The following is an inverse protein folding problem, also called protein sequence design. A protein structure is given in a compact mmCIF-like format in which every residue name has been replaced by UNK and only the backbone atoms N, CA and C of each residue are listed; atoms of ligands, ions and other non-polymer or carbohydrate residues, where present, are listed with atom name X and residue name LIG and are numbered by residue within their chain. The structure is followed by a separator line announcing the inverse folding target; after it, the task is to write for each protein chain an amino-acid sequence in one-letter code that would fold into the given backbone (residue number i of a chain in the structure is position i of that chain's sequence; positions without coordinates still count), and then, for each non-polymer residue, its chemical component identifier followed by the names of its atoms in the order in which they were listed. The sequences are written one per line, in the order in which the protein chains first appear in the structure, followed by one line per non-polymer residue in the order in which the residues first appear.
data_IF_060365353276
#
_entry.id   IF_060365353276
#
_cell.length_a   1.000
_cell.length_b   1.000
_cell.length_c   1.000
_cell.angle_alpha   90.00
_cell.angle_beta   90.00
_cell.angle_gamma   90.00
#
_symmetry.space_group_name_H-M   'P 1'
#
loop_
_entity.id
_entity.type
_entity.pdbx_description
1 polymer ?
#
# COMPACT_ATOMS: atom_id res chain seq x y z
N UNK A 1 -106.29 5.67 -18.61
CA UNK A 1 -107.09 4.64 -18.27
C UNK A 1 -105.89 3.65 -18.26
N UNK A 2 -105.68 2.77 -17.25
CA UNK A 2 -104.95 1.29 -17.23
C UNK A 2 -103.91 1.40 -18.09
N UNK A 3 -102.42 1.25 -16.95
CA UNK A 3 -102.21 -0.16 -16.04
C UNK A 3 -102.75 -1.75 -16.32
N UNK A 4 -101.54 -1.98 -16.27
CA UNK A 4 -101.35 -3.89 -16.25
C UNK A 4 -100.86 -4.68 -16.80
N UNK A 5 -99.81 -4.99 -16.79
CA UNK A 5 -98.95 -6.43 -16.98
C UNK A 5 -99.10 -7.21 -18.70
N UNK A 6 -97.52 -7.57 -18.48
CA UNK A 6 -97.40 -9.05 -19.30
C UNK A 6 -96.30 -9.52 -18.58
N UNK A 7 -96.42 -10.79 -17.80
CA UNK A 7 -95.41 -11.57 -16.81
C UNK A 7 -94.99 -12.81 -18.22
N UNK A 8 -93.63 -12.65 -18.44
CA UNK A 8 -93.00 -13.87 -18.44
C UNK A 8 -91.44 -13.66 -18.34
N UNK A 9 -90.31 -14.48 -17.24
CA UNK A 9 -89.27 -14.92 -17.00
C UNK A 9 -88.68 -15.47 -18.08
N UNK A 10 -86.84 -14.95 -18.12
CA UNK A 10 -86.29 -16.28 -18.38
C UNK A 10 -84.60 -15.36 -18.03
N UNK A 11 -84.24 -16.64 -16.82
CA UNK A 11 -83.15 -16.96 -16.81
C UNK A 11 -81.61 -15.96 -16.73
N UNK A 12 -81.36 -16.04 -15.46
CA UNK A 12 -79.62 -16.22 -15.07
C UNK A 12 -78.80 -16.62 -15.92
N UNK A 13 -77.87 -16.03 -16.77
CA UNK A 13 -76.32 -16.37 -17.23
C UNK A 13 -75.83 -15.10 -16.83
N UNK A 14 -74.62 -15.90 -16.05
CA UNK A 14 -73.45 -15.32 -15.25
C UNK A 14 -72.35 -15.46 -16.36
N UNK A 15 -71.90 -14.24 -17.28
CA UNK A 15 -71.21 -13.99 -17.85
C UNK A 15 -70.18 -13.80 -17.40
N UNK A 16 -68.39 -14.38 -17.32
CA UNK A 16 -67.16 -13.92 -16.41
C UNK A 16 -66.79 -13.24 -17.74
N UNK A 17 -66.50 -11.89 -17.71
CA UNK A 17 -65.93 -11.61 -18.75
C UNK A 17 -64.31 -11.32 -18.36
N UNK A 18 -63.71 -12.55 -18.31
CA UNK A 18 -62.35 -12.43 -18.48
C UNK A 18 -61.72 -11.59 -19.74
N UNK A 19 -61.53 -9.94 -18.83
CA UNK A 19 -60.03 -9.43 -19.79
C UNK A 19 -59.31 -9.29 -19.71
N UNK A 20 -58.35 -10.26 -20.79
CA UNK A 20 -57.16 -10.74 -20.88
C UNK A 20 -56.38 -9.29 -20.94
N UNK A 21 -55.48 -9.11 -20.65
CA UNK A 21 -54.69 -7.37 -20.07
C UNK A 21 -53.26 -8.09 -20.63
N UNK A 22 -52.98 -7.68 -22.17
CA UNK A 22 -51.85 -8.25 -22.45
C UNK A 22 -50.62 -7.26 -22.33
N UNK A 23 -49.85 -6.68 -20.99
CA UNK A 23 -49.20 -6.08 -21.17
C UNK A 23 -47.79 -6.51 -21.96
N UNK A 24 -47.66 -5.92 -23.09
CA UNK A 24 -46.14 -5.83 -23.59
C UNK A 24 -45.40 -5.35 -23.13
N UNK A 25 -44.13 -5.80 -22.46
CA UNK A 25 -43.25 -5.76 -21.97
C UNK A 25 -42.02 -5.18 -23.26
N UNK A 26 -42.00 -3.87 -23.55
CA UNK A 26 -41.06 -3.25 -24.52
C UNK A 26 -39.35 -3.71 -23.79
N UNK A 27 -38.76 -4.49 -23.78
CA UNK A 27 -37.47 -4.55 -23.52
C UNK A 27 -37.05 -3.47 -24.04
N UNK A 28 -36.67 -2.19 -23.31
CA UNK A 28 -35.53 -0.87 -23.72
C UNK A 28 -34.23 -2.02 -23.38
N UNK A 29 -33.80 -2.25 -24.76
CA UNK A 29 -31.90 -2.58 -24.51
C UNK A 29 -31.20 -1.34 -24.61
N UNK A 30 -31.01 -0.54 -23.30
CA UNK A 30 -30.67 0.66 -23.32
C UNK A 30 -29.10 0.20 -22.91
N UNK A 31 -28.13 0.26 -24.17
CA UNK A 31 -26.87 -0.08 -23.49
C UNK A 31 -26.32 1.21 -22.91
N UNK A 32 -26.49 0.14 -21.27
CA UNK A 32 -25.88 2.09 -20.83
C UNK A 32 -24.39 2.39 -21.03
N UNK A 33 -24.26 3.38 -21.35
CA UNK A 33 -22.75 4.62 -21.81
C UNK A 33 -21.82 3.72 -21.38
N UNK A 34 -21.06 3.36 -21.83
CA UNK A 34 -19.80 2.39 -21.13
C UNK A 34 -19.32 3.58 -19.95
N UNK A 35 -19.07 2.93 -19.02
CA UNK A 35 -18.79 3.99 -17.94
C UNK A 35 -17.68 4.99 -18.09
N UNK A 36 -17.74 6.40 -17.94
CA UNK A 36 -16.69 7.07 -18.46
C UNK A 36 -14.95 6.72 -17.72
N UNK A 37 -14.10 6.60 -18.67
CA UNK A 37 -12.71 5.71 -18.01
C UNK A 37 -12.72 6.96 -16.76
N UNK A 38 -12.68 6.45 -15.63
CA UNK A 38 -12.12 7.02 -13.96
C UNK A 38 -10.34 7.55 -14.65
N UNK A 39 -10.20 8.71 -14.45
CA UNK A 39 -9.07 9.28 -14.35
C UNK A 39 -7.92 8.45 -13.94
N UNK A 40 -6.66 8.26 -15.03
CA UNK A 40 -5.64 7.35 -14.49
C UNK A 40 -5.00 8.11 -12.94
N UNK A 41 -4.46 7.13 -11.79
CA UNK A 41 -3.77 7.59 -11.00
C UNK A 41 -2.63 6.59 -10.94
N UNK A 42 -1.64 7.59 -10.95
CA UNK A 42 0.28 7.14 -11.00
C UNK A 42 0.71 6.79 -9.88
N UNK A 43 1.29 5.61 -9.45
CA UNK A 43 1.97 5.81 -8.41
C UNK A 43 3.09 5.06 -8.60
N UNK A 44 4.32 5.54 -7.49
CA UNK A 44 5.32 5.14 -7.40
C UNK A 44 5.71 4.77 -6.00
N UNK A 45 6.32 3.53 -6.08
CA UNK A 45 6.81 3.06 -4.79
C UNK A 45 8.33 3.30 -5.22
N UNK A 46 9.07 3.72 -3.72
CA UNK A 46 10.30 4.14 -3.56
C UNK A 46 10.91 3.56 -2.38
N UNK A 47 11.99 2.86 -2.73
CA UNK A 47 12.41 2.13 -1.54
C UNK A 47 13.34 0.87 -2.46
N UNK A 48 13.68 0.07 -1.30
CA UNK A 48 14.68 -1.07 -1.22
C UNK A 48 13.93 -3.10 -1.37
N UNK A 49 14.36 -3.79 -0.78
CA UNK A 49 14.13 -5.18 -0.99
C UNK A 49 12.63 -5.55 0.15
N UNK A 50 12.66 -4.26 1.33
CA UNK A 50 11.83 -3.95 1.79
C UNK A 50 10.20 -3.82 1.21
N UNK A 51 10.40 -3.49 0.31
CA UNK A 51 8.90 -3.03 -1.06
C UNK A 51 8.94 -4.23 -1.77
N UNK A 52 9.68 -4.66 -3.05
CA UNK A 52 9.81 -5.29 -3.87
C UNK A 52 10.23 -7.09 -3.21
N UNK A 53 10.64 -7.44 -2.49
CA UNK A 53 10.41 -8.76 -2.13
C UNK A 53 9.10 -9.76 -2.71
N UNK A 54 9.05 -10.75 -3.60
CA UNK A 54 7.67 -11.85 -3.59
C UNK A 54 6.46 -10.26 -4.33
N UNK A 55 7.69 -9.43 -5.33
CA UNK A 55 6.86 -8.71 -6.09
C UNK A 55 5.29 -7.95 -5.71
N UNK A 56 6.09 -7.64 -4.57
CA UNK A 56 4.44 -6.99 -3.85
C UNK A 56 4.14 -5.88 -4.21
N UNK A 57 5.10 -5.01 -5.15
CA UNK A 57 3.84 -3.47 -6.07
C UNK A 57 3.38 -4.37 -7.06
N UNK A 58 4.02 -5.61 -7.95
CA UNK A 58 3.11 -6.28 -8.75
C UNK A 58 1.64 -6.95 -8.40
N UNK A 59 1.85 -7.12 -7.07
CA UNK A 59 0.89 -7.72 -6.36
C UNK A 59 -0.64 -6.79 -6.06
N UNK A 60 -0.39 -6.09 -5.82
CA UNK A 60 -1.05 -4.83 -5.34
C UNK A 60 -1.40 -4.20 -6.95
N UNK A 61 -1.09 -4.32 -7.95
CA UNK A 61 -1.16 -3.90 -9.15
C UNK A 61 -2.67 -4.97 -9.98
N UNK A 62 -2.44 -6.08 -9.48
CA UNK A 62 -3.09 -7.50 -9.68
C UNK A 62 -4.34 -7.47 -8.44
N UNK A 63 -4.43 -7.17 -7.50
CA UNK A 63 -5.52 -6.21 -6.82
C UNK A 63 -6.58 -5.62 -7.40
N UNK A 64 -5.66 -4.34 -7.60
CA UNK A 64 -6.59 -3.55 -7.89
C UNK A 64 -6.88 -3.42 -9.12
N UNK A 65 -6.52 -4.20 -10.40
CA UNK A 65 -6.73 -4.85 -11.65
C UNK A 65 -8.40 -5.60 -11.43
N UNK A 66 -8.43 -5.94 -10.23
CA UNK A 66 -10.28 -6.52 -10.28
C UNK A 66 -11.11 -5.36 -9.89
N UNK A 67 -10.96 -4.04 -9.71
CA UNK A 67 -11.40 -3.27 -8.76
C UNK A 67 -11.70 -1.91 -9.67
N UNK A 68 -9.92 -1.66 -9.38
CA UNK A 68 -9.68 -0.06 -9.66
C UNK A 68 -8.57 0.03 -10.55
N UNK A 69 -8.76 -0.73 -12.15
CA UNK A 69 -8.24 -0.92 -13.17
C UNK A 69 -7.14 0.28 -13.70
N UNK A 70 -7.82 1.61 -13.13
CA UNK A 70 -7.12 3.13 -13.49
C UNK A 70 -5.88 3.28 -12.60
N UNK A 71 -5.82 2.51 -11.65
CA UNK A 71 -4.82 2.95 -11.10
C UNK A 71 -3.70 2.22 -11.15
N UNK A 72 -2.53 3.24 -11.61
CA UNK A 72 -1.43 2.21 -12.12
C UNK A 72 -0.06 2.30 -11.09
N UNK A 73 0.05 1.12 -10.93
CA UNK A 73 1.59 0.82 -9.95
C UNK A 73 2.85 0.90 -10.68
N UNK A 74 3.75 1.75 -10.38
CA UNK A 74 4.87 1.93 -10.88
C UNK A 74 6.51 1.64 -9.65
N UNK A 75 7.50 1.16 -9.74
CA UNK A 75 8.67 1.04 -8.77
C UNK A 75 9.90 1.58 -8.89
N UNK A 76 10.63 1.91 -8.18
CA UNK A 76 12.03 2.64 -8.40
C UNK A 76 13.12 1.96 -6.99
N UNK A 77 13.34 0.81 -7.05
CA UNK A 77 13.33 0.22 -5.70
C UNK A 77 14.50 -0.92 -6.06
N UNK A 78 16.02 -0.78 -5.32
CA UNK A 78 17.04 -1.26 -5.10
C UNK A 78 17.57 -1.90 -4.09
N UNK A 79 18.24 -3.39 -4.30
CA UNK A 79 18.28 -4.20 -2.94
C UNK A 79 19.34 -3.00 -1.78
N UNK A 80 18.84 -3.42 -0.52
CA UNK A 80 19.34 -2.45 0.49
C UNK A 80 19.85 -0.96 0.16
N UNK A 81 18.73 0.30 -0.66
CA UNK A 81 18.94 1.35 -1.07
C UNK A 81 18.44 1.70 -0.02
N UNK A 82 19.01 2.68 0.47
CA UNK A 82 18.70 3.92 1.15
C UNK A 82 18.04 4.61 0.98
N UNK A 83 17.11 5.66 1.75
CA UNK A 83 15.87 6.52 1.09
C UNK A 83 16.55 7.78 0.38
N UNK A 84 17.68 8.45 1.59
CA UNK A 84 18.71 8.92 0.24
C UNK A 84 19.47 8.92 -0.46
N UNK A 85 20.22 7.95 -0.44
CA UNK A 85 20.72 6.93 -1.98
C UNK A 85 20.07 7.18 -3.30
N UNK A 86 18.78 7.47 -3.38
CA UNK A 86 18.05 7.43 -4.54
C UNK A 86 18.67 8.62 -5.32
N UNK A 87 18.78 9.71 -4.90
CA UNK A 87 19.12 11.06 -5.46
C UNK A 87 20.64 11.61 -5.30
N UNK A 88 21.45 10.87 -3.75
CA UNK A 88 22.86 11.28 -4.00
C UNK A 88 23.72 10.27 -4.40
N UNK A 89 23.50 9.10 -4.81
CA UNK A 89 24.16 8.11 -5.99
C UNK A 89 24.21 7.49 -6.65
N UNK A 90 25.09 6.90 -7.17
CA UNK A 90 25.02 6.42 -8.76
C UNK A 90 25.79 4.67 -8.74
N UNK A 91 24.08 4.07 -9.16
CA UNK A 91 24.41 2.60 -9.02
C UNK A 91 25.72 2.29 -10.17
N UNK A 92 26.22 1.43 -9.81
CA UNK A 92 27.72 0.86 -10.93
C UNK A 92 27.55 -0.77 -10.72
N UNK A 93 26.63 -1.58 -10.44
CA UNK A 93 26.53 -2.77 -10.67
C UNK A 93 25.18 -2.96 -9.43
N UNK A 94 24.33 -4.30 -9.90
CA UNK A 94 22.83 -5.00 -9.69
C UNK A 94 22.76 -6.24 -9.79
N UNK A 95 23.04 -6.97 -8.29
CA UNK A 95 22.28 -8.43 -8.84
C UNK A 95 21.24 -8.24 -7.52
N UNK A 96 20.27 -9.42 -7.46
CA UNK A 96 19.12 -9.94 -6.55
C UNK A 96 19.16 -9.66 -5.46
N UNK A 97 20.53 -9.76 -4.74
CA UNK A 97 20.63 -9.41 -3.20
C UNK A 97 21.31 -7.74 -2.98
N UNK A 98 22.27 -7.34 -3.96
CA UNK A 98 23.08 -6.33 -4.02
C UNK A 98 23.55 -5.22 -4.43
N UNK A 99 23.38 -4.32 -4.73
CA UNK A 99 24.27 -3.05 -5.37
C UNK A 99 25.64 -2.58 -4.86
N UNK A 100 26.30 -1.76 -6.15
CA UNK A 100 27.07 -1.54 -5.61
C UNK A 100 27.29 0.47 -5.87
N UNK A 101 27.50 1.29 -5.51
CA UNK A 101 27.39 2.24 -5.82
C UNK A 101 28.57 3.36 -5.23
N UNK A 102 28.27 4.37 -5.83
CA UNK A 102 29.28 5.81 -5.78
C UNK A 102 28.94 7.11 -5.38
N UNK A 103 29.22 8.16 -4.81
CA UNK A 103 28.67 9.27 -4.96
C UNK A 103 28.15 10.15 -6.12
N UNK A 104 27.35 10.17 -6.45
CA UNK A 104 26.78 10.88 -7.87
C UNK A 104 27.66 12.13 -8.03
N UNK A 105 27.97 12.61 -9.19
CA UNK A 105 28.66 13.68 -9.52
C UNK A 105 27.48 14.65 -9.69
N UNK A 106 28.02 16.12 -9.83
CA UNK A 106 26.55 17.36 -10.04
C UNK A 106 25.86 17.25 -11.53
N UNK A 107 26.67 16.48 -12.82
CA UNK A 107 25.86 16.32 -14.03
C UNK A 107 25.52 15.06 -14.10
N UNK A 108 25.22 14.53 -13.29
CA UNK A 108 24.34 13.36 -13.37
C UNK A 108 22.99 12.68 -13.04
N UNK A 109 22.45 12.32 -13.17
CA UNK A 109 20.93 11.87 -12.79
C UNK A 109 21.28 10.39 -12.42
N UNK A 110 20.49 9.87 -11.51
CA UNK A 110 19.78 8.99 -11.15
C UNK A 110 18.77 8.32 -11.39
N UNK A 111 18.91 6.87 -11.81
CA UNK A 111 17.55 5.87 -12.05
C UNK A 111 16.45 6.42 -11.08
N UNK A 112 16.70 6.91 -10.06
CA UNK A 112 15.11 7.60 -9.05
C UNK A 112 14.82 9.01 -9.79
N UNK A 113 15.70 9.31 -9.74
CA UNK A 113 15.08 10.91 -10.81
C UNK A 113 14.79 10.64 -12.06
N UNK A 114 15.11 9.93 -12.77
CA UNK A 114 14.68 9.53 -14.03
C UNK A 114 12.79 9.26 -14.05
N UNK A 115 12.95 8.34 -13.16
CA UNK A 115 11.60 7.78 -12.11
C UNK A 115 10.98 8.66 -11.92
N UNK A 116 11.12 9.37 -11.15
CA UNK A 116 10.63 10.78 -10.12
C UNK A 116 9.95 11.88 -11.41
N UNK A 117 11.07 11.56 -12.35
CA UNK A 117 10.17 13.08 -13.42
C UNK A 117 9.64 12.13 -14.73
N UNK A 118 9.53 11.10 -14.99
CA UNK A 118 8.96 10.59 -16.09
C UNK A 118 7.56 10.95 -16.12
N UNK A 119 6.79 10.82 -15.34
CA UNK A 119 5.15 11.32 -15.03
C UNK A 119 4.83 12.02 -14.06
N UNK A 120 3.59 12.81 -14.13
CA UNK A 120 3.50 13.35 -12.82
C UNK A 120 3.00 12.28 -11.88
N UNK A 121 3.23 11.73 -10.83
CA UNK A 121 2.89 11.23 -9.95
C UNK A 121 1.85 11.49 -8.88
N UNK A 122 0.58 10.47 -8.86
CA UNK A 122 -0.72 11.24 -8.22
C UNK A 122 -0.04 10.18 -6.60
N UNK A 123 0.19 9.93 -6.42
CA UNK A 123 0.81 8.75 -4.62
C UNK A 123 2.22 8.83 -5.53
N UNK A 124 3.31 9.20 -4.14
CA UNK A 124 4.13 8.19 -3.81
C UNK A 124 4.80 7.73 -2.57
N UNK A 125 5.07 6.37 -2.29
CA UNK A 125 5.43 5.46 -1.78
C UNK A 125 6.66 5.34 -0.69
N UNK A 126 6.67 6.26 0.16
CA UNK A 126 8.46 6.22 0.42
C UNK A 126 9.07 5.26 1.59
N UNK A 127 9.75 4.36 1.47
CA UNK A 127 10.48 3.40 1.92
C UNK A 127 11.58 3.46 2.67
N UNK A 128 12.20 2.82 3.80
CA UNK A 128 13.21 3.47 4.41
C UNK A 128 13.73 2.10 5.41
N UNK A 129 14.94 1.65 5.36
CA UNK A 129 15.19 0.64 6.44
C UNK A 129 14.71 0.97 7.69
N UNK A 130 13.93 -0.07 8.58
CA UNK A 130 13.59 0.01 10.15
C UNK A 130 14.42 0.56 10.61
N UNK A 131 15.88 -0.30 10.96
CA UNK A 131 17.04 0.41 11.90
C UNK A 131 17.52 2.00 11.89
N UNK A 132 17.36 2.51 10.61
CA UNK A 132 17.62 4.17 9.83
C UNK A 132 16.40 5.04 10.85
N UNK A 133 15.08 4.83 11.34
CA UNK A 133 13.98 5.63 11.76
C UNK A 133 14.67 5.23 13.37
N UNK A 134 14.80 4.55 13.92
CA UNK A 134 14.89 3.95 14.95
C UNK A 134 15.89 4.97 15.86
N UNK A 135 17.20 5.61 15.48
CA UNK A 135 18.61 6.22 16.02
C UNK A 135 18.20 7.75 15.54
N UNK A 136 17.53 8.47 16.77
CA UNK A 136 17.29 9.59 16.17
C UNK A 136 18.09 10.72 15.65
N UNK A 137 19.43 10.93 15.57
CA UNK A 137 20.23 11.99 14.77
C UNK A 137 19.93 11.64 13.13
N UNK A 138 20.21 10.02 12.83
CA UNK A 138 19.38 9.58 11.69
C UNK A 138 18.34 9.72 10.91
N UNK A 139 17.42 9.66 12.31
CA UNK A 139 15.78 9.65 11.47
C UNK A 139 15.95 11.49 11.47
N UNK A 140 16.47 12.24 12.39
CA UNK A 140 16.20 13.73 12.04
C UNK A 140 17.40 14.15 10.83
N UNK A 141 18.57 14.02 11.03
CA UNK A 141 19.38 14.63 9.46
C UNK A 141 19.39 14.15 8.42
N UNK A 142 19.18 12.78 8.38
CA UNK A 142 19.07 11.89 6.78
C UNK A 142 17.95 11.32 6.30
N UNK A 143 16.99 11.00 7.13
CA UNK A 143 15.82 10.30 6.31
C UNK A 143 15.03 11.54 6.66
N UNK A 144 14.25 12.16 7.42
CA UNK A 144 13.99 13.90 7.41
C UNK A 144 13.75 14.74 5.82
N UNK A 145 15.44 14.45 6.09
CA UNK A 145 16.21 15.72 4.95
C UNK A 145 16.36 14.48 3.49
N UNK A 146 15.78 13.55 3.52
CA UNK A 146 15.95 12.62 2.03
C UNK A 146 14.50 12.37 1.63
N UNK A 147 13.44 12.99 2.68
CA UNK A 147 11.77 12.57 2.37
C UNK A 147 11.89 14.15 1.74
N UNK A 148 12.70 15.44 2.20
CA UNK A 148 12.57 16.74 2.30
C UNK A 148 12.89 16.85 0.50
N UNK A 149 14.52 16.17 -0.28
CA UNK A 149 14.89 16.24 -1.35
C UNK A 149 14.01 15.98 -2.18
N UNK A 150 13.21 14.27 -1.63
CA UNK A 150 12.38 13.66 -2.94
C UNK A 150 11.26 14.61 -3.31
N UNK A 151 10.63 15.20 -1.93
CA UNK A 151 8.83 16.52 -2.51
C UNK A 151 9.84 16.95 -3.25
N UNK A 152 10.58 17.43 -3.30
CA UNK A 152 11.28 18.76 -4.15
C UNK A 152 11.30 18.44 -5.55
N UNK A 153 11.34 17.10 -6.21
CA UNK A 153 11.80 16.84 -7.69
C UNK A 153 10.55 16.56 -8.02
N UNK A 154 9.12 16.39 -7.29
CA UNK A 154 8.15 15.90 -7.56
C UNK A 154 7.21 16.94 -8.28
N UNK A 155 6.67 17.25 -9.34
CA UNK A 155 6.26 17.97 -10.61
C UNK A 155 4.72 18.27 -10.05
N UNK A 156 3.94 17.35 -9.68
CA UNK A 156 2.79 17.03 -9.05
C UNK A 156 2.48 17.90 -7.75
N UNK A 157 2.28 19.10 -7.13
CA UNK A 157 2.07 19.87 -6.12
C UNK A 157 0.52 19.19 -5.27
N UNK A 158 -0.11 18.54 -6.06
CA UNK A 158 -1.20 17.69 -5.58
C UNK A 158 -0.72 16.04 -4.97
N UNK A 159 0.49 15.70 -5.26
CA UNK A 159 1.24 14.52 -5.08
C UNK A 159 1.05 14.53 -3.69
N UNK A 160 0.14 13.05 -3.55
CA UNK A 160 0.19 12.30 -1.95
C UNK A 160 0.97 12.15 -1.81
N UNK A 161 2.09 11.81 -0.36
CA UNK A 161 2.67 11.19 -0.05
C UNK A 161 2.63 10.37 0.90
N UNK A 162 3.13 8.78 0.57
CA UNK A 162 2.77 7.84 2.20
C UNK A 162 3.84 7.32 2.80
N UNK A 163 4.60 7.29 3.62
CA UNK A 163 5.23 7.01 3.96
C UNK A 163 5.23 5.30 4.62
N UNK A 164 6.06 4.48 3.82
CA UNK A 164 6.08 2.77 3.89
C UNK A 164 6.21 2.47 5.54
N UNK A 165 5.62 2.34 6.06
CA UNK A 165 5.77 2.17 7.85
C UNK A 165 6.16 0.42 8.28
N UNK A 166 7.23 0.28 7.96
CA UNK A 166 7.61 -0.86 7.86
C UNK A 166 7.56 -1.67 9.62
N UNK A 167 8.34 -3.20 9.85
CA UNK A 167 7.74 -3.89 10.97
C UNK A 167 9.07 -3.78 11.53
N UNK A 168 9.23 -4.46 12.88
CA UNK A 168 9.83 -4.97 13.95
C UNK A 168 10.17 -6.46 13.60
N UNK A 169 11.68 -6.56 13.70
CA UNK A 169 12.57 -7.94 12.81
C UNK A 169 12.29 -8.91 14.20
N UNK A 170 13.01 -10.05 13.68
CA UNK A 170 12.98 -11.26 14.73
C UNK A 170 14.32 -11.00 15.06
N UNK A 171 14.30 -10.73 16.24
CA UNK A 171 15.48 -10.99 17.16
C UNK A 171 15.33 -10.98 18.70
N UNK A 172 16.18 -10.83 19.23
CA UNK A 172 16.28 -11.46 20.83
C UNK A 172 16.05 -10.27 21.73
N UNK A 173 15.56 -9.90 22.80
CA UNK A 173 15.38 -8.77 23.39
C UNK A 173 15.94 -9.09 25.11
N UNK A 174 16.42 -8.14 25.68
CA UNK A 174 16.22 -6.65 25.04
C UNK A 174 17.30 -5.94 23.89
N UNK A 175 17.30 -5.66 22.99
CA UNK A 175 17.58 -4.91 21.93
C UNK A 175 18.13 -2.98 22.02
N UNK A 176 19.29 -2.69 21.58
CA UNK A 176 19.38 -1.54 21.37
C UNK A 176 20.46 -1.33 19.56
N UNK A 177 19.47 -0.45 19.36
CA UNK A 177 20.44 -0.07 17.72
C UNK A 177 21.61 0.51 17.57
N UNK A 178 22.88 0.88 17.44
CA UNK A 178 23.75 1.81 17.81
C UNK A 178 24.34 2.15 16.24
N UNK A 179 24.91 3.35 15.94
CA UNK A 179 25.82 3.82 15.23
C UNK A 179 27.06 4.77 15.51
N UNK A 180 28.39 4.80 14.84
CA UNK A 180 29.31 5.73 15.46
C UNK A 180 28.82 7.25 14.16
N UNK A 181 29.06 7.74 14.96
CA UNK A 181 28.25 9.21 13.98
C UNK A 181 28.67 9.28 12.98
N UNK A 182 29.98 8.53 12.40
CA UNK A 182 30.38 8.69 10.63
C UNK A 182 29.60 7.79 9.82
N UNK A 183 28.96 7.25 10.46
CA UNK A 183 28.13 6.22 9.32
C UNK A 183 26.30 7.60 9.07
N UNK A 184 26.35 8.25 10.21
CA UNK A 184 25.34 9.05 9.98
C UNK A 184 25.50 10.37 9.55
N UNK A 185 26.11 11.51 9.92
CA UNK A 185 26.31 12.18 9.09
C UNK A 185 27.57 13.25 9.87
N UNK A 186 28.11 13.33 8.86
CA UNK A 186 29.22 14.82 9.04
C UNK A 186 29.36 15.76 9.92
N UNK A 187 28.30 16.33 10.91
CA UNK A 187 28.03 16.80 11.57
C UNK A 187 28.53 16.44 12.89
N UNK A 188 28.33 14.86 13.18
CA UNK A 188 28.36 14.26 14.64
C UNK A 188 29.98 14.36 14.68
N UNK A 189 30.40 13.72 16.01
CA UNK A 189 31.37 13.59 16.80
C UNK A 189 31.90 11.73 16.23
N UNK A 190 32.72 11.50 15.23
CA UNK A 190 33.00 10.46 14.40
C UNK A 190 32.89 9.62 14.95
N UNK A 191 33.70 9.33 16.21
CA UNK A 191 33.53 7.90 16.98
C UNK A 191 32.18 8.25 18.18
N UNK A 192 31.86 9.04 18.25
CA UNK A 192 30.40 8.76 19.29
C UNK A 192 29.36 7.66 18.51
N UNK A 193 29.01 6.72 19.66
CA UNK A 193 27.63 6.26 19.40
C UNK A 193 26.29 6.82 19.49
N UNK A 194 25.43 7.22 18.57
CA UNK A 194 24.25 7.17 19.17
C UNK A 194 23.05 5.99 18.71
N UNK A 195 22.49 5.90 19.77
CA UNK A 195 21.64 4.66 19.57
C UNK A 195 20.12 4.99 19.75
N UNK A 196 19.35 4.11 19.51
CA UNK A 196 18.08 4.36 19.51
C UNK A 196 17.65 4.02 20.92
N UNK A 197 16.64 3.98 21.49
CA UNK A 197 15.98 3.93 22.96
C UNK A 197 16.13 2.08 23.04
N UNK A 198 16.26 1.82 24.62
CA UNK A 198 16.35 0.43 24.93
C UNK A 198 14.87 -0.30 24.65
N UNK A 199 14.80 -1.50 23.42
CA UNK A 199 13.92 -1.79 23.32
C UNK A 199 13.40 -3.12 23.84
N UNK A 200 12.85 -3.26 24.74
CA UNK A 200 12.40 -4.63 25.80
C UNK A 200 11.70 -5.95 25.60
N UNK A 201 10.18 -5.77 24.38
CA UNK A 201 10.30 -6.93 23.71
C UNK A 201 9.55 -6.27 22.47
N UNK A 202 8.92 -7.81 21.49
CA UNK A 202 8.22 -6.97 20.06
C UNK A 202 7.30 -5.96 20.30
N UNK A 203 6.26 -6.17 20.74
CA UNK A 203 5.15 -4.84 21.08
C UNK A 203 5.80 -3.48 21.18
N UNK A 204 7.05 -3.55 22.05
CA UNK A 204 7.59 -2.48 22.61
C UNK A 204 8.50 -1.77 21.07
N UNK A 205 9.60 -2.98 20.81
CA UNK A 205 9.91 -2.56 18.98
C UNK A 205 8.85 -2.04 18.30
N UNK A 206 7.42 -2.35 18.07
CA UNK A 206 6.58 -2.18 17.18
C UNK A 206 6.33 -0.75 17.84
N UNK A 207 6.09 -0.07 18.71
CA UNK A 207 5.68 1.13 18.89
C UNK A 207 6.57 1.73 19.02
N UNK A 208 7.93 1.47 19.19
CA UNK A 208 9.08 2.90 18.73
C UNK A 208 8.94 2.67 17.29
N UNK A 209 9.25 1.79 16.79
CA UNK A 209 9.21 2.07 15.37
C UNK A 209 7.86 3.00 14.53
N UNK A 210 6.74 2.31 15.09
CA UNK A 210 5.40 3.65 14.68
C UNK A 210 5.57 4.68 15.23
N UNK A 211 6.20 4.86 16.53
CA UNK A 211 6.23 6.36 17.13
C UNK A 211 7.44 7.23 15.97
N UNK A 212 8.60 6.95 15.67
CA UNK A 212 9.32 7.30 14.90
C UNK A 212 8.78 7.88 13.02
N UNK A 213 8.16 6.88 13.05
CA UNK A 213 7.70 7.09 11.58
C UNK A 213 6.63 8.05 11.59
N UNK A 214 5.81 7.58 12.79
CA UNK A 214 4.47 8.96 12.95
C UNK A 214 5.52 10.46 12.98
N UNK A 215 6.42 10.30 14.12
CA UNK A 215 7.80 11.43 13.80
C UNK A 215 8.06 12.60 12.06
N UNK A 216 7.99 11.35 11.52
CA UNK A 216 8.73 11.55 10.66
C UNK A 216 7.03 11.96 9.10
N UNK A 217 6.27 11.21 9.46
CA UNK A 217 4.52 11.94 8.86
C UNK A 217 4.59 12.83 9.13
N UNK A 218 4.21 13.68 10.51
CA UNK A 218 3.87 14.46 11.01
C UNK A 218 4.56 15.87 10.41
N UNK A 219 6.33 15.88 10.36
CA UNK A 219 7.56 16.49 10.28
C UNK A 219 7.55 16.53 8.76
N UNK A 220 6.96 16.22 7.83
CA UNK A 220 6.97 15.87 6.53
C UNK A 220 5.35 15.73 6.09
N UNK A 221 4.79 16.30 6.76
CA UNK A 221 3.09 16.38 6.56
C UNK A 221 2.35 15.49 5.21
N UNK A 222 3.26 14.39 5.81
CA UNK A 222 2.90 13.29 4.53
C UNK A 222 1.75 12.38 5.33
N UNK A 223 1.29 11.13 4.64
CA UNK A 223 0.23 10.14 5.06
C UNK A 223 1.59 8.77 5.64
N UNK A 224 1.10 8.16 6.58
CA UNK A 224 1.61 6.97 7.41
C UNK A 224 0.78 5.80 6.99
N UNK A 225 1.64 4.56 6.43
CA UNK A 225 0.54 3.43 6.89
C UNK A 225 0.82 2.40 7.91
N UNK A 226 -0.02 1.10 7.73
CA UNK A 226 -0.36 0.66 8.86
C UNK A 226 0.36 -1.13 8.75
N UNK A 227 1.34 -1.08 7.90
CA UNK A 227 2.12 -2.54 7.61
C UNK A 227 2.76 -2.83 9.12
N UNK A 228 3.81 -2.53 9.86
CA UNK A 228 4.29 -2.61 11.23
C UNK A 228 2.99 -2.88 11.81
N UNK A 229 2.45 -2.64 11.90
CA UNK A 229 1.15 -3.20 13.26
C UNK A 229 0.03 -4.52 12.76
N UNK A 230 0.19 -4.67 10.94
CA UNK A 230 -0.33 -6.19 10.65
C UNK A 230 -0.15 -6.89 10.98
N UNK A 231 1.81 -6.50 10.71
CA UNK A 231 2.84 -7.57 11.46
C UNK A 231 2.92 -7.88 12.54
N UNK A 232 2.37 -7.08 12.97
CA UNK A 232 2.36 -7.53 14.75
C UNK A 232 1.29 -8.20 15.21
N UNK A 233 -0.06 -8.08 14.53
CA UNK A 233 -0.84 -8.43 14.83
C UNK A 233 -0.84 -9.74 14.18
N UNK A 234 -0.62 -10.08 13.00
CA UNK A 234 -0.05 -11.46 12.69
C UNK A 234 0.50 -12.54 13.38
N UNK A 235 1.64 -11.74 13.89
CA UNK A 235 2.95 -12.61 14.81
C UNK A 235 2.21 -12.75 16.02
N UNK A 236 1.02 -12.24 16.51
CA UNK A 236 0.66 -12.29 17.55
C UNK A 236 -0.61 -13.17 17.38
N UNK A 237 -1.84 -13.17 16.38
CA UNK A 237 -2.88 -13.97 16.21
C UNK A 237 -2.75 -15.45 15.46
N UNK A 238 -2.01 -15.55 14.57
CA UNK A 238 -1.47 -16.26 13.85
C UNK A 238 0.26 -17.19 13.67
N UNK A 239 0.88 -17.06 14.67
CA UNK A 239 2.34 -17.70 14.78
C UNK A 239 2.49 -18.36 14.28
N UNK A 240 1.75 -19.32 13.52
CA UNK A 240 1.81 -20.36 12.44
C UNK A 240 1.63 -19.44 10.94
N UNK A 241 1.74 -18.35 10.63
CA UNK A 241 1.98 -17.80 9.16
C UNK A 241 3.07 -17.55 9.45
N UNK A 242 4.77 -17.55 8.89
CA UNK A 242 5.63 -17.49 8.91
C UNK A 242 5.98 -16.34 7.77
N UNK A 243 6.30 -14.71 8.66
CA UNK A 243 6.37 -13.18 7.70
C UNK A 243 7.03 -13.22 7.00
N UNK A 244 8.17 -13.74 7.59
CA UNK A 244 9.97 -13.57 7.40
C UNK A 244 10.47 -14.97 6.45
N UNK A 245 10.51 -14.22 5.13
CA UNK A 245 12.23 -15.69 4.61
C UNK A 245 13.28 -15.67 5.63
N UNK A 246 13.68 -14.62 5.87
CA UNK A 246 14.95 -14.03 6.97
C UNK A 246 14.66 -13.60 8.34
N UNK A 247 15.45 -13.32 8.85
CA UNK A 247 15.17 -12.20 10.25
C UNK A 247 14.37 -10.82 10.07
N UNK A 248 13.64 -10.70 8.35
CA UNK A 248 13.74 -9.02 8.55
C UNK A 248 13.04 -9.01 7.07
N UNK A 249 13.37 -9.86 6.55
CA UNK A 249 12.92 -9.35 4.99
C UNK A 249 11.32 -10.10 4.95
N UNK A 250 10.17 -9.40 4.31
CA UNK A 250 8.97 -10.28 3.94
C UNK A 250 9.28 -11.27 3.30
N UNK A 251 8.53 -12.85 3.59
CA UNK A 251 8.02 -13.33 3.11
C UNK A 251 6.62 -13.46 2.03
N UNK A 252 6.49 -14.63 0.92
CA UNK A 252 5.44 -14.06 0.31
C UNK A 252 4.32 -13.88 0.69
N UNK A 253 3.87 -14.67 2.09
CA UNK A 253 2.82 -14.32 3.22
C UNK A 253 2.91 -12.61 3.69
N UNK A 254 4.16 -12.27 4.15
CA UNK A 254 4.46 -10.69 4.66
C UNK A 254 4.36 -9.89 3.45
N UNK A 255 4.68 -10.06 2.07
CA UNK A 255 4.78 -9.43 0.81
C UNK A 255 2.97 -9.15 0.52
N UNK A 256 2.46 -10.28 0.92
CA UNK A 256 1.09 -10.36 0.43
C UNK A 256 -0.38 -9.36 1.64
N UNK A 257 0.10 -9.59 2.76
CA UNK A 257 -0.16 -8.95 3.90
C UNK A 257 0.15 -7.31 3.55
N UNK A 258 1.49 -7.09 2.81
CA UNK A 258 2.09 -5.55 2.62
C UNK A 258 1.33 -5.28 1.17
N UNK A 259 0.80 -6.13 0.65
CA UNK A 259 -0.01 -5.75 -0.60
C UNK A 259 -1.64 -5.65 0.08
N UNK A 260 -1.83 -5.97 0.49
CA UNK A 260 -3.30 -5.85 1.09
C UNK A 260 -3.82 -4.39 1.55
N UNK A 261 -2.26 -4.14 2.46
CA UNK A 261 -2.72 -2.62 3.25
C UNK A 261 -2.94 -1.60 1.64
N UNK A 262 -1.85 -1.56 0.68
CA UNK A 262 -1.70 -0.86 0.00
C UNK A 262 -2.49 -0.58 -0.81
N UNK A 263 -3.26 -1.81 -1.23
CA UNK A 263 -4.78 -2.29 -1.77
C UNK A 263 -5.50 -1.47 -0.96
N UNK A 264 -5.87 -1.50 0.08
CA UNK A 264 -7.18 -0.50 0.77
C UNK A 264 -6.89 1.08 1.02
N UNK A 265 -5.16 1.57 0.99
CA UNK A 265 -5.22 2.70 1.03
C UNK A 265 -5.28 3.44 -0.67
N UNK A 266 -4.80 2.28 -1.70
CA UNK A 266 -5.31 3.30 -2.89
C UNK A 266 -6.63 3.17 -3.21
N UNK A 267 -7.52 2.27 -3.24
CA UNK A 267 -8.88 1.94 -3.40
C UNK A 267 -9.75 2.14 -2.78
N UNK A 268 -9.82 1.92 -1.38
CA UNK A 268 -10.80 2.66 -0.50
C UNK A 268 -11.56 1.47 0.04
N UNK A 269 -11.34 0.36 -0.66
CA UNK A 269 -12.09 -0.80 -0.90
C UNK A 269 -11.43 -2.24 0.16
N UNK A 270 -12.91 -2.77 0.64
CA UNK A 270 -12.35 -3.86 1.52
C UNK A 270 -11.62 -5.35 0.19
N UNK A 271 -10.36 -5.19 1.02
CA UNK A 271 -9.38 -6.55 0.69
C UNK A 271 -9.94 -7.36 1.08
N UNK A 272 -11.04 -7.99 1.73
CA UNK A 272 -11.49 -8.98 2.06
C UNK A 272 -12.50 -9.04 0.83
N UNK A 273 -13.33 -8.42 -0.16
CA UNK A 273 -14.26 -8.84 -1.48
C UNK A 273 -13.14 -9.05 -2.75
N UNK A 274 -11.75 -9.00 -2.71
CA UNK A 274 -10.88 -9.63 -3.73
C UNK A 274 -10.70 -11.17 -4.00
N UNK A 275 -11.05 -11.41 -5.12
CA UNK A 275 -10.51 -13.22 -5.05
C UNK A 275 -9.28 -13.64 -5.77
N UNK A 276 -8.64 -12.23 -5.62
CA UNK A 276 -6.84 -12.54 -6.04
C UNK A 276 -6.24 -13.02 -4.56
N UNK A 277 -5.59 -14.58 -4.54
CA UNK A 277 -4.64 -14.99 -3.27
C UNK A 277 -3.34 -14.71 -3.74
N UNK A 278 -2.94 -14.21 -4.61
CA UNK A 278 -1.33 -14.57 -5.25
C UNK A 278 -0.94 -15.66 -5.16
N UNK A 279 0.29 -16.14 -4.99
CA UNK A 279 0.95 -17.51 -4.90
C UNK A 279 1.00 -18.04 -3.86
N UNK A 280 -0.11 -18.07 -2.98
CA UNK A 280 -0.40 -18.48 -1.16
C UNK A 280 -1.83 -19.49 -1.17
N UNK A 281 -1.68 -20.20 -0.09
CA UNK A 281 -2.78 -20.67 0.16
C UNK A 281 -4.20 -20.07 0.25
N UNK A 282 -5.50 -20.45 -0.32
CA UNK A 282 -6.76 -19.74 0.08
C UNK A 282 -7.22 -19.14 1.10
N UNK A 283 -6.68 -19.88 2.44
CA UNK A 283 -7.04 -20.27 3.73
C UNK A 283 -6.00 -19.12 4.71
N UNK A 284 -4.49 -19.55 4.14
CA UNK A 284 -3.75 -18.15 4.62
C UNK A 284 -4.34 -16.88 4.15
N UNK A 285 -4.11 -16.74 2.59
CA UNK A 285 -4.84 -15.40 1.98
C UNK A 285 -6.11 -14.90 2.45
N UNK A 286 -6.91 -15.63 2.74
CA UNK A 286 -8.37 -15.01 3.67
C UNK A 286 -7.73 -14.73 5.38
N UNK A 287 -7.40 -15.01 5.90
CA UNK A 287 -6.73 -14.87 6.91
C UNK A 287 -5.67 -13.51 7.14
N UNK A 288 -4.94 -13.70 6.24
CA UNK A 288 -4.38 -11.83 6.22
C UNK A 288 -5.22 -11.08 6.09
N UNK A 289 -6.24 -10.99 4.85
CA UNK A 289 -6.97 -10.28 3.80
C UNK A 289 -8.31 -9.93 5.54
N UNK A 290 -8.42 -10.57 6.55
CA UNK A 290 -9.07 -10.50 7.35
C UNK A 290 -8.69 -9.50 8.59
N UNK A 291 -6.77 -9.62 8.32
CA UNK A 291 -6.64 -8.98 9.45
C UNK A 291 -6.58 -7.27 9.21
N UNK A 292 -6.94 -6.79 8.26
CA UNK A 292 -7.31 -5.41 7.83
C UNK A 292 -8.87 -4.90 8.02
#
# INVERSE_FOLDING_TARGET
MFDICGINQPKYYFMKNIILIVLTFLAINGKSPDPIPSKEVNVLFVGNSLTFYHEMPQMVQEMLNETSSNIKIDQVTFPGMFLGWHLDKTILTEDEESISVRDKFETEITESEKKLSEKKWDIIILQEGTIRVLIPELRHLVVDSSIKKIKKFVNNPDCRFILFNTWASKTEYPEEYCHPGFLIDESLEKNKKYCSDQIENLEDHTNVINQAYQELADNNNIEKSNNGNLFLKIREKHPEIELFDDSFHPSKYGSFLNACEFYQIFSNKKVTDLKYNGDIEPRIAESLKKAL
#
